data_IF_889928614665
#
_entry.id   IF_889928614665
#
_cell.length_a   1.000
_cell.length_b   1.000
_cell.length_c   1.000
_cell.angle_alpha   90.00
_cell.angle_beta   90.00
_cell.angle_gamma   90.00
#
_symmetry.space_group_name_H-M   'P 1'
#
loop_
_entity.id
_entity.type
_entity.pdbx_description
1 polymer ?
#
# COMPACT_ATOMS: atom_id res chain seq x y z
N UNK A 1 17.97 40.16 12.31
CA UNK A 1 17.79 40.16 10.78
C UNK A 1 18.80 39.44 10.81
N UNK A 2 18.91 38.35 10.74
CA UNK A 2 19.99 37.00 9.89
C UNK A 2 19.90 36.29 9.12
N UNK A 3 20.90 36.17 7.89
CA UNK A 3 20.23 35.20 6.34
C UNK A 3 20.59 33.61 6.79
N UNK A 4 19.33 32.73 6.31
CA UNK A 4 19.46 31.53 6.76
C UNK A 4 20.13 30.80 4.96
N UNK A 5 21.64 30.58 5.21
CA UNK A 5 22.29 29.70 4.27
C UNK A 5 21.68 28.02 3.68
N UNK A 6 21.66 28.68 2.36
CA UNK A 6 21.34 27.60 1.74
C UNK A 6 22.10 26.38 1.97
N UNK A 7 21.94 24.90 2.19
CA UNK A 7 23.24 24.39 1.88
C UNK A 7 21.97 23.02 0.67
N UNK A 8 23.58 23.55 -0.61
CA UNK A 8 23.14 23.30 -1.88
C UNK A 8 24.12 21.77 -1.88
N UNK A 9 23.40 20.85 -1.87
CA UNK A 9 24.19 19.46 -2.04
C UNK A 9 24.34 18.94 -3.45
N UNK A 10 25.92 19.08 -3.45
CA UNK A 10 26.82 18.91 -4.92
C UNK A 10 27.11 17.45 -5.15
N UNK A 11 26.41 17.16 -5.91
CA UNK A 11 26.09 15.47 -6.71
C UNK A 11 27.48 16.13 -7.80
N UNK A 12 28.58 15.21 -7.29
CA UNK A 12 29.96 15.25 -7.62
C UNK A 12 29.27 14.25 -9.22
N UNK A 13 29.83 14.43 -10.05
CA UNK A 13 29.81 13.71 -11.57
C UNK A 13 30.93 12.99 -11.60
N UNK A 14 30.69 11.73 -11.90
CA UNK A 14 31.86 10.62 -12.50
C UNK A 14 32.08 10.73 -13.56
N UNK A 15 32.99 11.10 -14.08
CA UNK A 15 33.44 10.85 -15.35
C UNK A 15 33.62 9.99 -16.18
N UNK A 16 33.34 10.28 -17.49
CA UNK A 16 33.17 9.60 -18.55
C UNK A 16 34.48 8.64 -18.98
N UNK A 17 34.13 7.80 -19.13
CA UNK A 17 35.23 6.60 -20.02
C UNK A 17 34.77 6.36 -21.01
N UNK A 18 35.06 6.81 -22.39
CA UNK A 18 34.50 6.17 -23.94
C UNK A 18 34.79 5.11 -24.56
N UNK A 19 34.31 4.52 -24.80
CA UNK A 19 33.16 3.40 -25.26
C UNK A 19 33.72 3.46 -27.15
N UNK A 20 34.68 2.57 -27.82
CA UNK A 20 34.60 2.70 -29.25
C UNK A 20 33.67 2.12 -30.20
N UNK A 21 33.11 2.93 -31.16
CA UNK A 21 31.95 2.96 -31.87
C UNK A 21 32.52 1.77 -32.44
N UNK A 22 31.89 0.94 -32.85
CA UNK A 22 31.33 -0.27 -34.36
C UNK A 22 30.11 -1.23 -34.27
N UNK A 23 29.07 -1.27 -34.83
CA UNK A 23 28.75 -2.14 -35.74
C UNK A 23 26.95 -1.92 -35.80
N UNK A 24 26.74 -1.09 -37.03
CA UNK A 24 25.27 -1.08 -37.24
C UNK A 24 24.35 -2.85 -37.59
N UNK A 25 23.86 -3.11 -36.69
CA UNK A 25 23.06 -4.43 -36.67
C UNK A 25 21.41 -3.93 -37.07
N UNK A 26 21.03 -3.71 -38.11
CA UNK A 26 19.55 -3.38 -38.92
C UNK A 26 18.79 -3.73 -37.59
N UNK A 27 17.65 -3.26 -36.77
CA UNK A 27 16.67 -3.31 -36.03
C UNK A 27 15.61 -3.56 -36.73
N UNK A 28 14.98 -4.49 -37.47
CA UNK A 28 13.43 -4.41 -37.86
C UNK A 28 12.64 -3.94 -36.33
N UNK A 29 11.81 -3.37 -36.78
CA UNK A 29 10.75 -2.51 -35.65
C UNK A 29 9.59 -3.38 -35.90
N UNK A 30 9.12 -3.69 -34.39
CA UNK A 30 8.88 -4.81 -34.24
C UNK A 30 7.67 -3.88 -34.09
N UNK A 31 6.25 -3.76 -34.91
CA UNK A 31 5.39 -2.86 -34.80
C UNK A 31 4.83 -3.63 -32.78
N UNK A 32 4.21 -3.01 -31.87
CA UNK A 32 3.75 -3.34 -30.52
C UNK A 32 2.70 -3.18 -30.78
N UNK A 33 2.31 -4.44 -31.17
CA UNK A 33 0.83 -4.78 -31.21
C UNK A 33 0.10 -5.03 -30.06
N UNK A 34 -0.85 -4.01 -30.23
CA UNK A 34 -1.76 -3.64 -28.66
C UNK A 34 -2.27 -5.29 -28.05
N UNK A 35 -1.53 -4.77 -26.83
CA UNK A 35 -1.94 -6.01 -25.38
C UNK A 35 -3.84 -6.63 -25.92
N UNK A 36 -3.38 -7.83 -26.49
CA UNK A 36 -4.71 -8.87 -26.34
C UNK A 36 -4.72 -8.53 -25.01
N UNK A 37 -5.82 -8.42 -24.14
CA UNK A 37 -6.12 -9.10 -22.82
C UNK A 37 -5.98 -10.52 -23.62
N UNK A 38 -5.19 -11.25 -22.30
CA UNK A 38 -5.00 -12.81 -21.85
C UNK A 38 -6.26 -13.33 -21.78
N UNK A 39 -6.76 -14.25 -23.30
CA UNK A 39 -7.97 -15.39 -22.57
C UNK A 39 -7.75 -16.06 -21.81
N UNK A 40 -8.80 -16.10 -20.85
CA UNK A 40 -9.44 -16.99 -19.59
C UNK A 40 -8.11 -18.30 -18.98
N UNK A 41 -6.98 -17.29 -18.94
CA UNK A 41 -5.85 -17.82 -18.44
C UNK A 41 -5.98 -17.85 -16.62
N UNK A 42 -5.90 -18.74 -16.37
CA UNK A 42 -6.15 -18.95 -14.73
C UNK A 42 -5.66 -17.68 -14.14
N UNK A 43 -5.86 -16.94 -13.80
CA UNK A 43 -5.82 -15.91 -12.79
C UNK A 43 -4.23 -16.23 -11.66
N UNK A 44 -3.52 -15.44 -11.79
CA UNK A 44 -2.35 -16.16 -10.92
C UNK A 44 -2.83 -16.16 -9.34
N UNK A 45 -2.75 -17.40 -8.74
CA UNK A 45 -3.11 -17.51 -6.98
C UNK A 45 -2.28 -17.34 -6.33
N UNK A 46 -2.60 -15.94 -5.19
CA UNK A 46 -2.19 -16.03 -4.40
C UNK A 46 -2.97 -17.14 -2.63
N UNK A 47 -1.99 -18.13 -2.37
CA UNK A 47 -2.21 -19.47 -1.58
C UNK A 47 -1.71 -19.01 -0.12
N UNK A 48 -2.75 -18.74 1.04
CA UNK A 48 -2.06 -18.69 2.07
C UNK A 48 -2.48 -19.84 2.87
N UNK A 49 -1.36 -20.93 2.94
CA UNK A 49 -1.88 -22.55 4.25
C UNK A 49 -1.75 -21.84 5.34
N UNK A 50 -2.64 -22.24 5.84
CA UNK A 50 -2.73 -22.24 7.02
C UNK A 50 -1.86 -23.08 7.89
N UNK A 51 -1.25 -23.07 9.02
CA UNK A 51 -0.17 -24.18 9.46
C UNK A 51 -0.82 -25.24 10.64
N UNK A 52 -1.49 -24.80 11.31
CA UNK A 52 -2.00 -25.39 12.35
C UNK A 52 -3.74 -24.67 12.39
N UNK A 53 -4.08 -25.89 13.20
CA UNK A 53 -5.95 -25.82 12.94
C UNK A 53 -6.46 -24.80 14.34
N UNK A 54 -5.52 -24.86 15.00
CA UNK A 54 -5.54 -24.57 16.25
C UNK A 54 -5.14 -22.69 15.87
N UNK A 55 -4.24 -22.32 15.00
CA UNK A 55 -3.63 -20.75 15.00
C UNK A 55 -4.25 -20.94 13.96
N UNK A 56 -4.80 -19.59 14.24
CA UNK A 56 -6.05 -18.87 12.73
C UNK A 56 -5.64 -17.18 13.18
N UNK A 57 -5.58 -16.66 11.86
CA UNK A 57 -5.85 -15.10 12.33
C UNK A 57 -7.24 -14.75 10.89
N UNK A 58 -7.71 -14.06 10.98
CA UNK A 58 -8.82 -13.98 9.89
C UNK A 58 -7.62 -12.83 8.61
N UNK A 59 -8.02 -13.23 7.42
CA UNK A 59 -8.09 -12.34 6.34
C UNK A 59 -9.09 -11.88 5.31
N UNK A 60 -8.96 -10.60 4.97
CA UNK A 60 -10.23 -9.61 4.47
C UNK A 60 -9.82 -9.12 3.79
N UNK A 61 -10.30 -8.78 2.87
CA UNK A 61 -9.88 -7.44 1.72
C UNK A 61 -9.55 -6.21 2.24
N UNK A 62 -8.85 -5.67 1.78
CA UNK A 62 -8.35 -4.11 2.54
C UNK A 62 -9.35 -3.15 2.03
N UNK A 63 -10.04 -2.83 3.35
CA UNK A 63 -11.29 -1.85 3.32
C UNK A 63 -11.17 -0.24 2.96
N UNK A 64 -11.54 0.20 2.42
CA UNK A 64 -11.59 1.20 1.71
C UNK A 64 -12.12 3.00 2.91
N UNK A 65 -12.58 2.23 4.26
CA UNK A 65 -12.89 3.09 5.01
C UNK A 65 -11.85 3.51 5.85
N UNK A 66 -11.76 4.54 6.52
CA UNK A 66 -10.32 4.65 7.57
C UNK A 66 -11.47 5.64 8.22
N UNK A 67 -11.48 5.60 9.92
CA UNK A 67 -11.49 6.17 10.83
C UNK A 67 -11.71 7.80 10.74
N UNK A 68 -10.07 8.08 10.77
CA UNK A 68 -10.21 9.52 10.44
C UNK A 68 -10.84 10.10 8.93
N UNK A 69 -10.84 9.19 8.12
CA UNK A 69 -11.51 10.10 6.68
C UNK A 69 -13.07 10.08 7.04
N UNK A 70 -13.52 9.20 7.89
CA UNK A 70 -15.16 9.04 8.26
C UNK A 70 -15.20 10.14 9.34
N UNK A 71 -14.24 10.72 10.22
CA UNK A 71 -14.59 11.62 11.33
C UNK A 71 -13.94 13.25 10.87
N UNK A 72 -13.62 13.06 9.42
CA UNK A 72 -13.21 14.64 8.67
C UNK A 72 -14.33 15.02 8.47
N UNK A 73 -14.85 16.87 8.13
CA UNK A 73 -15.79 17.38 7.73
C UNK A 73 -16.19 16.94 6.08
N UNK A 74 -17.63 16.61 6.15
CA UNK A 74 -17.61 16.11 4.81
C UNK A 74 -17.05 15.22 4.25
N UNK A 75 -16.45 14.05 5.07
CA UNK A 75 -16.08 13.03 4.66
C UNK A 75 -14.83 13.48 3.58
N UNK A 76 -14.46 14.83 3.72
CA UNK A 76 -13.33 15.10 2.54
C UNK A 76 -12.56 14.00 2.11
N UNK A 77 -11.43 13.58 2.96
CA UNK A 77 -10.56 12.93 2.09
C UNK A 77 -10.36 11.90 1.20
N UNK A 78 -11.60 11.39 1.43
CA UNK A 78 -12.24 10.00 0.46
C UNK A 78 -12.45 10.68 -0.81
N UNK A 79 -12.62 12.46 -1.28
CA UNK A 79 -12.59 13.08 -2.31
C UNK A 79 -10.79 12.49 -2.88
N UNK A 80 -10.12 12.21 -2.59
CA UNK A 80 -8.38 11.80 -2.86
C UNK A 80 -8.13 10.65 -3.31
N UNK A 81 -8.95 10.24 -4.64
CA UNK A 81 -8.96 8.92 -5.13
C UNK A 81 -7.27 7.99 -4.97
N UNK A 82 -6.32 8.32 -4.77
CA UNK A 82 -5.03 7.73 -4.63
C UNK A 82 -5.06 7.10 -3.47
N UNK A 83 -5.39 7.95 -2.53
CA UNK A 83 -5.77 7.71 -0.83
C UNK A 83 -6.72 6.45 -1.10
N UNK A 84 -7.97 6.33 -1.38
CA UNK A 84 -9.10 5.59 -1.68
C UNK A 84 -8.66 3.71 -1.74
N UNK A 85 -7.59 4.36 -3.30
CA UNK A 85 -7.31 3.47 -4.03
C UNK A 85 -6.12 2.57 -3.41
N UNK A 86 -4.97 3.10 -2.68
CA UNK A 86 -4.57 2.60 -1.84
C UNK A 86 -4.92 2.32 -0.43
N UNK A 87 -5.91 2.56 0.10
CA UNK A 87 -6.64 1.66 1.12
C UNK A 87 -7.13 0.29 0.85
N UNK A 88 -7.77 0.11 -0.40
CA UNK A 88 -8.48 -1.15 -0.97
C UNK A 88 -7.47 -1.87 -1.66
N UNK A 89 -5.96 -1.86 -1.67
CA UNK A 89 -4.56 -2.37 -2.42
C UNK A 89 -4.15 -3.24 -1.79
N UNK A 90 -5.28 -4.86 -1.95
CA UNK A 90 -4.19 -6.01 -0.95
C UNK A 90 -5.58 -6.27 -0.01
N UNK A 91 -4.92 -7.28 0.90
CA UNK A 91 -5.70 -8.01 2.31
C UNK A 91 -4.84 -7.27 3.54
N UNK A 92 -6.21 -7.85 4.30
CA UNK A 92 -5.37 -7.15 5.75
C UNK A 92 -5.12 -8.41 6.47
N UNK A 93 -4.46 -8.86 7.37
CA UNK A 93 -4.35 -9.70 8.83
C UNK A 93 -4.89 -9.44 10.45
N UNK A 94 -5.92 -10.09 10.65
CA UNK A 94 -6.58 -9.14 11.48
C UNK A 94 -6.03 -9.52 13.01
N UNK A 95 -6.07 -9.28 14.29
CA UNK A 95 -5.90 -9.56 15.41
C UNK A 95 -7.10 -10.45 16.03
N UNK A 96 -6.51 -11.48 16.31
CA UNK A 96 -7.80 -12.45 17.56
C UNK A 96 -7.79 -12.19 18.83
N UNK A 97 -7.34 -11.23 19.09
CA UNK A 97 -6.73 -10.63 20.65
C UNK A 97 -6.84 -9.41 20.99
N UNK A 98 -7.49 -8.73 21.82
CA UNK A 98 -7.33 -7.67 22.44
C UNK A 98 -5.78 -7.98 22.79
N UNK A 99 -5.08 -7.11 22.73
CA UNK A 99 -3.67 -7.07 23.23
C UNK A 99 -3.35 -5.39 23.54
N UNK A 100 -2.57 -5.39 24.90
CA UNK A 100 -2.06 -4.15 25.40
C UNK A 100 -0.74 -4.37 25.17
N UNK A 101 0.18 -3.27 24.81
CA UNK A 101 1.70 -3.59 24.81
C UNK A 101 2.00 -2.49 26.03
N UNK A 102 3.29 -2.45 25.93
CA UNK A 102 3.87 -1.09 27.43
C UNK A 102 5.22 -1.24 26.57
N UNK A 103 5.94 -0.16 25.97
CA UNK A 103 7.34 0.07 25.91
C UNK A 103 7.67 1.27 27.18
N UNK A 104 8.53 0.91 27.84
CA UNK A 104 9.56 2.11 29.10
C UNK A 104 10.49 2.77 28.42
N UNK A 105 10.95 2.52 26.65
CA UNK A 105 12.08 3.38 26.61
C UNK A 105 13.01 3.05 25.96
N UNK A 106 13.40 1.64 26.75
CA UNK A 106 14.71 1.13 27.02
C UNK A 106 14.45 0.29 25.75
N UNK A 107 16.36 -0.21 25.34
CA UNK A 107 16.81 -0.90 23.92
C UNK A 107 15.97 -2.64 24.34
N UNK A 108 16.17 -2.84 25.52
CA UNK A 108 16.23 -4.16 26.41
C UNK A 108 15.06 -5.00 25.24
N UNK A 109 15.00 -6.32 25.05
CA UNK A 109 13.32 -6.60 24.88
C UNK A 109 12.11 -6.78 26.00
N UNK A 110 12.84 -7.09 27.22
CA UNK A 110 11.99 -7.29 28.83
C UNK A 110 11.54 -5.61 28.99
N UNK A 111 11.44 -4.28 27.83
CA UNK A 111 11.49 -3.11 28.31
C UNK A 111 10.30 -3.26 27.46
N UNK A 112 9.93 -3.94 26.72
CA UNK A 112 8.29 -3.99 25.88
C UNK A 112 7.51 -5.16 26.75
N UNK A 113 6.35 -4.99 27.60
CA UNK A 113 5.57 -5.62 28.27
C UNK A 113 4.14 -6.52 27.10
N UNK A 114 3.62 -7.14 26.96
CA UNK A 114 2.54 -7.28 26.34
C UNK A 114 1.79 -8.13 27.10
N UNK A 115 0.41 -8.00 26.85
CA UNK A 115 -0.55 -8.12 28.09
C UNK A 115 -2.34 -8.79 26.98
N UNK A 116 -2.39 -10.18 27.15
CA UNK A 116 -3.84 -10.18 26.93
C UNK A 116 -4.98 -9.84 27.38
N UNK A 117 -5.39 -9.28 26.94
CA UNK A 117 -7.29 -8.60 27.60
C UNK A 117 -8.13 -9.30 27.15
N UNK A 118 -7.86 -10.25 26.06
CA UNK A 118 -8.67 -11.32 25.61
C UNK A 118 -9.17 -12.55 26.52
N UNK A 119 -8.20 -12.92 27.45
CA UNK A 119 -8.18 -14.01 28.86
C UNK A 119 -7.09 -15.25 28.05
N UNK A 120 -8.26 -16.37 28.31
CA UNK A 120 -6.71 -17.32 27.78
C UNK A 120 -6.82 -17.86 26.53
N UNK A 121 -5.40 -18.08 25.82
CA UNK A 121 -5.33 -17.83 24.42
C UNK A 121 -3.98 -17.67 23.91
N UNK A 122 -3.21 -18.33 23.18
CA UNK A 122 -1.99 -18.57 23.13
C UNK A 122 -2.17 -17.24 22.02
N UNK A 123 -1.02 -16.66 22.41
CA UNK A 123 -0.98 -15.16 21.94
C UNK A 123 0.71 -15.16 21.05
N UNK A 124 0.41 -14.74 19.67
CA UNK A 124 1.40 -14.88 18.49
C UNK A 124 2.13 -13.71 18.70
N UNK A 125 2.59 -13.09 19.73
CA UNK A 125 3.33 -11.60 19.90
C UNK A 125 4.17 -11.88 20.82
N UNK A 126 5.59 -11.24 20.02
CA UNK A 126 6.49 -11.24 21.86
C UNK A 126 7.38 -10.03 21.09
N UNK A 127 8.34 -9.64 22.29
CA UNK A 127 9.58 -8.74 21.71
C UNK A 127 10.60 -10.06 20.92
N UNK A 128 11.05 -9.52 19.77
CA UNK A 128 12.16 -10.30 19.20
C UNK A 128 13.32 -9.20 18.92
N UNK A 129 12.91 -8.28 18.84
CA UNK A 129 14.08 -6.93 17.92
C UNK A 129 14.83 -6.55 19.53
N UNK A 130 13.80 -6.15 20.91
CA UNK A 130 14.29 -4.86 21.24
C UNK A 130 13.53 -3.58 20.98
N UNK A 131 14.46 -2.45 21.19
CA UNK A 131 14.48 -1.56 20.72
C UNK A 131 12.68 -0.79 20.65
N UNK A 132 12.06 -1.22 21.23
CA UNK A 132 10.31 -0.97 21.26
C UNK A 132 9.42 -2.01 19.88
N UNK A 133 10.08 -2.92 19.58
CA UNK A 133 9.63 -3.64 18.65
C UNK A 133 8.52 -4.57 19.01
N UNK A 134 7.25 -4.69 18.81
CA UNK A 134 6.51 -5.92 18.86
C UNK A 134 6.64 -6.50 17.49
N UNK A 135 6.50 -8.25 17.77
CA UNK A 135 6.36 -9.47 16.46
C UNK A 135 5.24 -9.97 16.26
N UNK A 136 4.41 -9.96 15.84
CA UNK A 136 3.44 -10.64 15.28
C UNK A 136 3.90 -11.50 14.72
N UNK A 137 3.58 -13.24 15.32
CA UNK A 137 3.88 -14.40 14.23
C UNK A 137 2.57 -14.59 13.50
N UNK A 138 3.09 -14.69 12.31
CA UNK A 138 1.47 -14.60 11.15
C UNK A 138 1.52 -16.12 11.42
N UNK A 139 0.22 -16.76 11.22
CA UNK A 139 0.08 -18.35 11.31
C UNK A 139 0.01 -18.99 9.54
N UNK A 140 0.34 -18.64 8.91
CA UNK A 140 0.03 -18.83 7.46
C UNK A 140 1.53 -18.93 6.18
N UNK A 141 1.73 -20.25 5.81
CA UNK A 141 2.76 -20.13 4.77
C UNK A 141 2.25 -19.45 3.69
N UNK A 142 2.82 -18.10 3.06
CA UNK A 142 2.20 -18.15 1.91
C UNK A 142 2.84 -18.53 0.61
N UNK A 143 2.48 -18.15 -0.42
CA UNK A 143 2.56 -18.80 -1.73
C UNK A 143 2.33 -18.04 -3.29
N UNK A 144 2.99 -17.27 -4.00
CA UNK A 144 2.90 -16.28 -4.82
C UNK A 144 3.40 -17.58 -5.68
N UNK A 145 2.79 -16.83 -7.24
CA UNK A 145 4.00 -17.44 -8.85
C UNK A 145 4.98 -17.10 -8.57
N UNK A 146 5.89 -17.86 -9.60
CA UNK A 146 7.20 -17.72 -9.53
C UNK A 146 7.86 -16.44 -9.84
N UNK A 147 8.71 -15.22 -9.73
CA UNK A 147 8.42 -13.99 -9.77
C UNK A 147 7.81 -13.00 -9.52
N UNK A 148 6.98 -13.45 -8.36
CA UNK A 148 6.46 -12.35 -7.33
C UNK A 148 6.69 -12.42 -5.56
N UNK A 149 6.91 -11.52 -4.94
CA UNK A 149 6.80 -11.51 -3.99
C UNK A 149 5.62 -10.77 -3.21
N UNK A 150 5.37 -10.44 -1.94
CA UNK A 150 4.39 -10.14 -0.89
C UNK A 150 5.32 -8.95 -0.39
N UNK A 151 4.70 -7.26 -0.59
CA UNK A 151 4.55 -6.46 0.60
C UNK A 151 4.24 -6.59 1.24
N UNK A 152 4.61 -6.55 2.57
CA UNK A 152 4.13 -6.48 3.86
C UNK A 152 4.39 -5.72 4.98
N UNK A 153 3.14 -4.82 5.02
CA UNK A 153 3.43 -3.69 6.22
C UNK A 153 2.22 -3.17 7.06
N UNK A 154 1.80 -1.71 7.62
CA UNK A 154 0.86 -2.10 8.34
C UNK A 154 -0.39 -1.20 7.03
N UNK A 155 -1.51 -1.39 7.89
CA UNK A 155 -2.56 -1.11 7.35
C UNK A 155 -2.27 0.37 6.73
N UNK A 156 -2.52 0.38 5.28
CA UNK A 156 -2.67 1.49 4.31
C UNK A 156 -3.22 2.89 5.17
N UNK A 157 -2.61 4.09 5.07
CA UNK A 157 -3.41 5.10 6.06
C UNK A 157 -4.33 4.80 6.88
N UNK A 158 -3.67 3.91 7.83
CA UNK A 158 -4.40 3.98 9.14
C UNK A 158 -3.11 4.01 10.21
N UNK A 159 -2.95 5.53 10.70
CA UNK A 159 -1.94 5.26 11.21
C UNK A 159 -2.16 5.56 12.97
N UNK A 160 -1.31 4.43 13.61
CA UNK A 160 -1.69 4.28 15.31
C UNK A 160 -1.05 4.95 15.93
N UNK A 161 -1.13 5.78 16.96
CA UNK A 161 -0.58 6.87 17.91
C UNK A 161 0.86 6.33 18.76
N UNK A 162 2.11 6.62 19.13
CA UNK A 162 3.00 5.85 19.80
C UNK A 162 3.40 4.38 19.26
N UNK A 163 3.00 4.21 18.02
CA UNK A 163 3.64 2.84 17.35
C UNK A 163 3.66 3.37 15.57
N UNK A 164 4.32 2.53 14.79
CA UNK A 164 4.60 2.35 13.66
C UNK A 164 5.02 1.78 12.81
N UNK A 165 4.26 0.75 11.94
CA UNK A 165 4.53 -0.60 11.14
C UNK A 165 5.50 -0.51 10.73
N UNK A 166 6.79 -1.62 10.63
CA UNK A 166 7.75 -1.57 9.52
C UNK A 166 7.30 -2.03 8.70
N UNK A 167 7.80 -1.97 7.15
CA UNK A 167 7.46 -2.27 5.95
C UNK A 167 8.77 -3.87 5.61
N UNK A 168 8.13 -4.24 4.79
CA UNK A 168 8.91 -6.09 4.43
C UNK A 168 8.64 -6.42 3.12
N UNK A 169 10.35 -7.10 2.61
CA UNK A 169 9.28 -8.10 1.17
C UNK A 169 9.43 -9.27 1.46
N UNK A 170 8.94 -9.98 1.14
CA UNK A 170 9.03 -11.64 1.60
C UNK A 170 8.63 -12.38 0.17
N UNK A 171 10.05 -12.84 0.01
CA UNK A 171 9.95 -13.94 -1.63
C UNK A 171 9.41 -15.21 -1.23
N UNK A 172 7.80 -14.82 -1.34
CA UNK A 172 6.79 -16.14 -1.10
C UNK A 172 6.67 -17.12 -2.28
N UNK A 173 7.34 -17.04 -3.75
CA UNK A 173 7.40 -18.31 -4.98
C UNK A 173 8.27 -19.31 -3.82
N UNK A 174 9.49 -18.84 -2.84
CA UNK A 174 10.31 -20.41 -3.21
C UNK A 174 10.57 -20.41 -1.53
N UNK A 175 10.19 -19.51 -0.85
CA UNK A 175 10.80 -19.38 0.61
C UNK A 175 9.80 -20.41 1.88
N UNK A 176 10.40 -21.58 2.58
CA UNK A 176 9.19 -22.59 3.23
C UNK A 176 9.14 -21.54 4.09
N UNK A 177 9.81 -20.41 4.81
CA UNK A 177 9.35 -19.75 6.23
C UNK A 177 8.06 -19.06 6.43
N UNK A 178 7.05 -18.96 7.37
CA UNK A 178 6.26 -17.92 7.40
C UNK A 178 7.29 -16.60 7.32
N UNK A 179 6.21 -15.29 7.79
CA UNK A 179 6.51 -14.09 8.00
C UNK A 179 6.31 -13.73 9.57
N UNK A 180 6.81 -12.66 9.60
CA UNK A 180 6.38 -11.73 10.92
C UNK A 180 5.57 -10.51 10.50
N UNK A 181 5.42 -10.00 11.60
CA UNK A 181 4.91 -8.58 11.11
C UNK A 181 4.94 -7.52 12.05
N UNK A 182 6.01 -6.52 12.28
CA UNK A 182 6.86 -6.16 13.17
C UNK A 182 6.44 -4.66 13.32
N UNK A 183 5.99 -3.88 14.33
CA UNK A 183 5.28 -2.43 14.90
C UNK A 183 6.76 -2.24 15.52
N UNK A 184 7.15 -0.77 15.26
CA UNK A 184 7.87 -0.80 16.14
C UNK A 184 7.38 0.84 17.35
N UNK A 185 7.28 1.17 18.44
CA UNK A 185 7.07 2.34 19.19
C UNK A 185 7.92 3.68 18.65
N UNK A 186 7.17 4.51 18.49
CA UNK A 186 7.97 5.58 18.72
C UNK A 186 8.25 6.62 19.19
N UNK A 187 8.15 6.05 20.54
CA UNK A 187 8.05 7.07 21.60
C UNK A 187 7.57 5.96 23.27
N UNK A 188 7.97 6.17 23.82
CA UNK A 188 8.04 5.00 25.55
C UNK A 188 6.43 5.85 25.60
N UNK A 189 5.60 4.40 25.66
CA UNK A 189 3.44 4.92 25.61
C UNK A 189 3.36 3.44 25.76
N UNK A 190 1.78 3.38 26.13
CA UNK A 190 0.79 2.17 25.90
C UNK A 190 0.02 2.27 24.85
N UNK A 191 0.13 1.44 23.71
CA UNK A 191 -0.95 0.94 22.52
C UNK A 191 -1.35 -0.30 22.86
N UNK A 192 -3.32 -0.45 22.76
CA UNK A 192 -4.13 -1.98 22.30
C UNK A 192 -3.92 -1.88 20.90
N UNK A 193 -4.12 -3.04 20.84
CA UNK A 193 -4.45 -3.91 19.25
C UNK A 193 -5.85 -4.24 19.58
N UNK A 194 -7.11 -4.24 19.27
CA UNK A 194 -8.29 -4.44 19.27
C UNK A 194 -8.83 -5.90 18.86
N UNK A 195 -9.65 -6.60 18.82
CA UNK A 195 -9.73 -7.56 18.04
C UNK A 195 -10.45 -7.54 17.18
N UNK A 196 -10.08 -8.09 15.97
CA UNK A 196 -10.23 -7.90 14.55
C UNK A 196 -9.65 -6.26 13.86
N UNK A 197 -8.72 -6.06 14.24
CA UNK A 197 -7.98 -4.81 14.26
C UNK A 197 -6.87 -5.18 13.01
N UNK A 198 -6.71 -4.70 12.44
CA UNK A 198 -5.63 -4.75 11.20
C UNK A 198 -4.07 -4.69 11.76
N UNK A 199 -3.46 -6.03 11.95
CA UNK A 199 -1.96 -5.80 12.20
C UNK A 199 -1.43 -6.20 11.41
N UNK A 200 -1.44 -6.17 9.65
CA UNK A 200 -0.62 -6.58 8.89
C UNK A 200 -1.54 -6.04 7.77
N UNK A 201 -0.88 -5.88 6.75
CA UNK A 201 -0.99 -5.48 5.37
C UNK A 201 -0.39 -6.31 4.39
N UNK A 202 -1.02 -6.97 3.51
CA UNK A 202 -0.01 -7.46 2.11
C UNK A 202 -0.68 -7.44 0.69
N UNK A 203 0.32 -7.44 0.06
CA UNK A 203 0.01 -7.63 -1.28
C UNK A 203 0.89 -8.13 -2.48
N UNK A 204 0.56 -8.75 -3.61
CA UNK A 204 1.66 -8.99 -4.17
C UNK A 204 2.31 -8.21 -5.37
N UNK A 205 3.51 -8.29 -5.27
CA UNK A 205 4.41 -6.85 -6.39
C UNK A 205 5.04 -7.97 -6.77
N UNK A 206 5.61 -7.82 -8.54
CA UNK A 206 6.51 -8.64 -8.99
C UNK A 206 7.77 -8.32 -8.84
N UNK A 207 8.87 -9.61 -8.56
CA UNK A 207 10.03 -9.82 -8.40
C UNK A 207 10.73 -8.69 -9.72
N UNK A 208 11.86 -7.74 -9.53
CA UNK A 208 12.87 -7.65 -10.78
C UNK A 208 12.27 -6.26 -11.38
N UNK A 209 11.05 -5.85 -10.93
CA UNK A 209 10.31 -5.04 -11.84
C UNK A 209 10.93 -3.72 -11.82
N UNK A 210 11.77 -3.61 -10.53
CA UNK A 210 12.52 -1.93 -10.55
C UNK A 210 13.66 -2.05 -11.43
N UNK A 211 14.61 -2.95 -11.55
CA UNK A 211 15.59 -3.19 -12.22
C UNK A 211 15.12 -2.90 -14.02
N UNK A 212 13.89 -3.13 -14.06
CA UNK A 212 13.72 -2.67 -15.80
C UNK A 212 13.19 -0.99 -15.77
N UNK A 213 13.32 -0.55 -14.82
CA UNK A 213 13.29 1.03 -14.83
C UNK A 213 14.18 1.57 -14.98
N UNK A 214 14.75 2.69 -15.68
CA UNK A 214 15.51 3.42 -15.62
C UNK A 214 14.70 4.97 -15.38
N UNK A 215 15.65 5.23 -14.32
CA UNK A 215 15.09 6.47 -13.88
C UNK A 215 15.78 7.95 -14.60
N UNK A 216 14.82 9.02 -15.00
CA UNK A 216 15.43 10.23 -16.10
C UNK A 216 15.00 11.35 -15.31
N UNK A 217 15.50 12.73 -15.07
CA UNK A 217 15.06 13.60 -14.74
C UNK A 217 14.89 14.19 -15.57
N UNK A 218 13.77 14.79 -16.33
CA UNK A 218 13.52 16.06 -17.55
C UNK A 218 12.72 17.50 -16.79
N UNK A 219 13.44 18.26 -17.27
CA UNK A 219 12.24 19.95 -17.60
C UNK A 219 11.18 19.10 -18.12
N UNK A 220 9.71 19.60 -17.87
CA UNK A 220 8.45 19.43 -18.54
C UNK A 220 8.35 20.09 -19.86
N UNK A 221 9.59 21.42 -20.33
CA UNK A 221 9.07 22.44 -21.13
C UNK A 221 9.84 21.39 -22.37
N UNK A 222 11.09 20.50 -21.99
CA UNK A 222 11.23 19.51 -22.71
C UNK A 222 10.47 18.20 -23.84
N UNK A 223 9.46 18.64 -23.27
CA UNK A 223 8.00 17.66 -23.91
C UNK A 223 6.62 18.25 -24.14
N UNK A 224 6.94 19.88 -25.40
CA UNK A 224 6.29 20.75 -25.27
C UNK A 224 4.26 20.23 -25.32
N UNK A 225 4.18 19.05 -26.33
CA UNK A 225 2.41 18.26 -26.05
C UNK A 225 1.94 17.96 -24.59
N UNK A 226 3.30 17.80 -23.56
CA UNK A 226 2.96 17.44 -22.18
C UNK A 226 2.87 18.63 -21.47
N UNK A 227 3.66 19.70 -21.75
CA UNK A 227 3.50 21.22 -21.22
C UNK A 227 2.61 21.64 -20.93
N UNK A 228 1.77 21.44 -23.08
CA UNK A 228 0.42 22.66 -22.71
C UNK A 228 -0.60 21.79 -22.13
N UNK A 229 -0.91 20.55 -22.14
CA UNK A 229 -1.67 19.34 -21.04
C UNK A 229 -2.06 19.72 -19.89
N UNK A 230 -0.55 20.31 -19.35
CA UNK A 230 -0.33 20.39 -17.96
C UNK A 230 -0.46 21.96 -17.40
N UNK A 231 -0.56 22.73 -18.65
CA UNK A 231 -0.72 24.07 -18.22
C UNK A 231 -2.11 24.10 -18.70
N UNK A 232 -3.00 23.59 -19.59
CA UNK A 232 -4.55 23.58 -19.66
C UNK A 232 -5.49 23.33 -18.30
N UNK A 233 -4.60 22.06 -18.06
CA UNK A 233 -5.05 21.46 -16.40
C UNK A 233 -4.59 22.41 -14.81
N UNK A 234 -3.94 23.04 -15.29
CA UNK A 234 -3.22 23.75 -13.77
C UNK A 234 -3.67 25.14 -14.11
N UNK A 235 -4.19 25.90 -15.32
CA UNK A 235 -5.14 26.90 -15.39
C UNK A 235 -6.23 26.94 -15.36
N UNK A 236 -7.36 25.43 -15.45
CA UNK A 236 -8.20 25.15 -14.95
C UNK A 236 -8.39 24.80 -13.79
N UNK A 237 -7.23 24.23 -13.00
CA UNK A 237 -7.57 24.14 -11.68
C UNK A 237 -7.35 25.67 -11.03
N UNK A 238 -6.73 26.56 -11.08
CA UNK A 238 -6.04 27.74 -10.69
C UNK A 238 -7.98 28.74 -10.85
N UNK A 239 -8.22 28.63 -11.87
CA UNK A 239 -9.62 29.13 -12.26
C UNK A 239 -10.70 28.76 -11.13
N UNK A 240 -10.89 27.36 -11.33
CA UNK A 240 -11.83 26.60 -10.66
C UNK A 240 -11.72 26.94 -8.66
N UNK A 241 -10.58 27.09 -8.51
CA UNK A 241 -10.63 27.56 -6.84
C UNK A 241 -10.61 29.05 -6.93
N UNK A 242 -9.80 29.60 -7.69
CA UNK A 242 -10.92 31.63 -7.54
C UNK A 242 -12.18 31.78 -7.81
N UNK A 243 -13.18 30.67 -8.78
CA UNK A 243 -14.56 30.79 -8.81
C UNK A 243 -14.65 29.68 -7.67
N UNK A 244 -14.76 28.98 -6.93
CA UNK A 244 -14.81 28.43 -5.38
C UNK A 244 -14.66 29.46 -4.53
N UNK A 245 -13.35 30.33 -4.21
CA UNK A 245 -12.98 31.51 -3.22
C UNK A 245 -14.02 32.40 -3.49
N UNK A 246 -14.65 33.01 -4.71
CA UNK A 246 -15.42 34.13 -5.16
C UNK A 246 -17.25 33.57 -5.15
N UNK A 247 -17.17 32.44 -4.42
CA UNK A 247 -18.73 31.49 -3.96
C UNK A 247 -19.34 31.33 -5.39
N UNK A 248 -18.69 31.40 -6.55
CA UNK A 248 -19.70 30.48 -7.83
C UNK A 248 -20.91 29.93 -7.46
N UNK A 249 -21.98 29.83 -7.78
CA UNK A 249 -23.19 28.76 -7.81
C UNK A 249 -22.59 27.81 -8.24
N UNK A 250 -22.29 27.58 -9.12
CA UNK A 250 -21.87 26.10 -10.05
C UNK A 250 -20.70 25.86 -9.63
N UNK A 251 -20.20 26.15 -9.26
CA UNK A 251 -18.82 25.83 -8.51
C UNK A 251 -19.10 25.77 -7.44
N UNK A 252 -19.45 26.12 -6.26
CA UNK A 252 -19.89 25.44 -5.26
C UNK A 252 -20.59 24.44 -4.99
N UNK A 253 -21.95 24.24 -6.23
CA UNK A 253 -22.98 22.95 -6.34
C UNK A 253 -21.76 22.31 -6.71
N UNK A 254 -20.61 22.17 -7.22
CA UNK A 254 -19.76 20.93 -7.52
C UNK A 254 -19.27 20.55 -6.93
N UNK A 255 -18.79 21.75 -5.85
CA UNK A 255 -17.78 21.45 -4.34
C UNK A 255 -16.42 21.15 -4.85
N UNK A 256 -15.96 20.12 -6.10
CA UNK A 256 -14.92 20.04 -6.04
C UNK A 256 -14.37 19.23 -7.61
N UNK A 257 -13.00 19.36 -7.99
CA UNK A 257 -12.75 18.92 -9.81
C UNK A 257 -12.94 17.45 -9.77
N UNK A 258 -13.72 17.01 -10.67
CA UNK A 258 -13.74 15.54 -11.21
C UNK A 258 -13.73 14.80 -12.07
N UNK A 259 -12.55 15.94 -12.94
CA UNK A 259 -11.65 15.46 -13.99
C UNK A 259 -11.01 14.14 -13.63
N UNK A 260 -10.57 13.75 -12.95
CA UNK A 260 -9.32 12.31 -12.34
C UNK A 260 -10.47 11.40 -12.37
N UNK A 261 -11.83 11.97 -11.95
CA UNK A 261 -13.01 10.55 -11.95
C UNK A 261 -13.20 10.35 -12.88
N UNK A 262 -13.78 11.28 -13.84
CA UNK A 262 -13.95 11.13 -15.39
C UNK A 262 -13.33 10.89 -16.39
N UNK A 263 -12.27 11.02 -16.12
CA UNK A 263 -10.80 10.24 -17.47
C UNK A 263 -11.70 8.69 -17.69
N UNK A 264 -11.19 8.48 -18.87
CA UNK A 264 -11.46 7.24 -19.82
C UNK A 264 -11.21 6.09 -18.73
N UNK A 265 -12.38 5.36 -18.49
CA UNK A 265 -12.65 4.27 -17.71
C UNK A 265 -10.99 3.01 -17.88
N UNK A 266 -11.27 3.28 -19.55
CA UNK A 266 -9.69 2.56 -19.93
C UNK A 266 -8.19 2.61 -19.73
N UNK A 267 -8.28 3.90 -18.69
CA UNK A 267 -6.60 4.37 -17.73
C UNK A 267 -7.10 4.38 -16.40
N UNK A 268 -8.01 4.01 -16.01
CA UNK A 268 -8.10 3.88 -14.54
C UNK A 268 -7.54 2.27 -14.00
N UNK A 269 -6.64 2.99 -12.97
CA UNK A 269 -6.51 2.29 -12.19
C UNK A 269 -7.68 0.86 -11.94
N UNK A 270 -7.01 -0.54 -12.08
CA UNK A 270 -8.26 -1.24 -11.74
C UNK A 270 -8.64 -1.77 -10.62
N UNK A 271 -7.99 -1.03 -9.46
CA UNK A 271 -8.07 -1.30 -7.88
C UNK A 271 -9.54 -1.17 -8.02
N UNK A 272 -10.77 -0.28 -8.60
CA UNK A 272 -11.98 0.14 -8.60
C UNK A 272 -12.80 -0.68 -8.28
N UNK A 273 -12.76 -1.40 -9.51
CA UNK A 273 -14.12 -2.52 -9.85
C UNK A 273 -13.41 -3.87 -8.62
N UNK A 274 -12.61 -3.99 -8.77
CA UNK A 274 -11.87 -4.76 -7.67
C UNK A 274 -12.35 -5.32 -6.60
N UNK A 275 -12.55 -4.17 -5.96
CA UNK A 275 -13.32 -4.29 -4.19
C UNK A 275 -14.92 -4.93 -4.35
N UNK A 276 -15.51 -4.54 -5.71
CA UNK A 276 -16.92 -5.17 -5.52
C UNK A 276 -16.85 -6.92 -6.24
N UNK A 277 -15.76 -7.11 -7.02
CA UNK A 277 -15.46 -8.83 -7.54
C UNK A 277 -14.61 -9.04 -6.32
N UNK A 278 -13.78 -8.97 -5.52
CA UNK A 278 -13.29 -9.06 -4.39
C UNK A 278 -14.59 -9.97 -3.07
N UNK A 279 -15.42 -9.14 -3.24
CA UNK A 279 -15.95 -8.82 -2.22
C UNK A 279 -17.36 -9.43 -2.60
N UNK A 280 -18.03 -9.90 -3.70
CA UNK A 280 -18.67 -11.08 -4.43
C UNK A 280 -17.80 -12.51 -4.31
N UNK A 281 -16.73 -12.49 -4.25
CA UNK A 281 -16.16 -14.01 -4.32
C UNK A 281 -15.83 -14.50 -2.82
N UNK A 282 -15.78 -13.74 -1.68
CA UNK A 282 -15.88 -13.75 -0.02
C UNK A 282 -17.72 -14.15 -0.19
N UNK A 283 -18.53 -13.57 -0.38
CA UNK A 283 -20.08 -13.83 -0.66
C UNK A 283 -20.26 -15.67 -1.02
N UNK A 284 -19.59 -15.60 -2.47
CA UNK A 284 -19.63 -16.42 -2.26
C UNK A 284 -18.90 -18.20 -1.98
N UNK A 285 -18.17 -17.71 -1.44
CA UNK A 285 -17.29 -19.02 -0.69
C UNK A 285 -18.06 -18.86 0.99
N UNK A 286 -18.93 -17.73 1.22
CA UNK A 286 -19.60 -18.32 2.27
C UNK A 286 -20.99 -18.56 1.98
N UNK A 287 -21.67 -18.81 1.06
CA UNK A 287 -23.06 -19.57 0.69
C UNK A 287 -22.63 -20.81 0.26
N UNK A 288 -21.60 -21.32 -0.12
CA UNK A 288 -21.02 -22.39 -0.52
C UNK A 288 -20.71 -23.43 0.55
N UNK A 289 -20.46 -22.95 2.04
CA UNK A 289 -20.39 -23.68 3.20
C UNK A 289 -21.79 -24.00 4.15
N UNK A 290 -22.58 -23.42 3.61
CA UNK A 290 -24.09 -23.57 4.27
C UNK A 290 -25.43 -24.95 3.77
N UNK A 291 -24.64 -25.78 2.87
CA UNK A 291 -25.44 -26.82 1.95
C UNK A 291 -25.40 -27.91 2.26
N UNK A 292 -24.44 -28.26 3.37
CA UNK A 292 -23.61 -29.63 4.45
C UNK A 292 -23.85 -29.51 5.54
N UNK A 293 -25.69 -29.86 5.70
CA UNK A 293 -25.96 -30.20 6.86
C UNK A 293 -27.22 -31.02 6.78
#
# INVERSE_FOLDING_TARGET
MSPLHGRTFLFKALATSEVPNDRKIGMKTRSVNKAERPSKTLRPKLIAYQISEDDFAPIRPARFERKWMDDAEGKFPYRCLPLVIANQYGWEILSTHHIRVRWDGTSAPEGLVIENLSGDGLLHAHSHFGQGVITFQIPFLFRTPVGWNLMVRGPINNPKDGIAALDGIVETDWSHATFTMNWRFTRACTVEFDVGEPICHFFPIPRGVLEEFRSEFRMLESEPKLDDKFQDWSDGRDWFLWALGKRKPKVVAQGWQKEYLRTAKDKKSLAHPFVDERSRDELEQSDGNHDGR
#
